data_IF_368059802354
#
_entry.id   IF_368059802354
#
_cell.length_a   1.000
_cell.length_b   1.000
_cell.length_c   1.000
_cell.angle_alpha   90.00
_cell.angle_beta   90.00
_cell.angle_gamma   90.00
#
_symmetry.space_group_name_H-M   'P 1'
#
loop_
_entity.id
_entity.type
_entity.pdbx_description
1 polymer ?
#
# COMPACT_ATOMS: atom_id res chain seq x y z
N UNK A 1 28.38 7.91 -1.82
CA UNK A 1 27.06 7.58 -0.63
C UNK A 1 28.09 7.18 0.61
N UNK A 2 29.62 7.55 0.42
CA UNK A 2 30.17 6.31 2.14
C UNK A 2 30.76 7.88 2.80
N UNK A 3 30.14 9.01 1.96
CA UNK A 3 31.56 10.15 2.59
C UNK A 3 30.33 10.70 3.82
N UNK A 4 28.83 10.38 3.76
CA UNK A 4 27.84 10.99 4.98
C UNK A 4 26.88 9.57 5.63
N UNK A 5 27.28 8.65 5.93
CA UNK A 5 26.38 7.48 6.25
C UNK A 5 25.22 7.80 7.32
N UNK A 6 25.28 8.54 7.94
CA UNK A 6 24.12 9.56 8.63
C UNK A 6 23.15 9.92 7.83
N UNK A 7 23.99 11.22 7.23
CA UNK A 7 23.00 12.13 6.10
C UNK A 7 22.26 10.65 5.18
N UNK A 8 22.89 10.13 4.54
CA UNK A 8 22.37 9.05 3.51
C UNK A 8 21.43 8.23 4.07
N UNK A 9 21.09 7.80 5.46
CA UNK A 9 19.92 6.71 6.02
C UNK A 9 19.07 8.07 6.67
N UNK A 10 19.44 9.12 6.96
CA UNK A 10 18.12 10.48 6.80
C UNK A 10 17.26 10.39 5.66
N UNK A 11 18.05 10.38 4.93
CA UNK A 11 17.79 11.03 3.24
C UNK A 11 17.30 9.55 2.92
N UNK A 12 17.74 8.42 2.77
CA UNK A 12 16.64 6.91 2.42
C UNK A 12 15.67 7.08 3.73
N UNK A 13 15.68 7.01 4.51
CA UNK A 13 13.94 7.34 5.37
C UNK A 13 12.99 8.24 4.76
N UNK A 14 13.69 9.46 4.90
CA UNK A 14 12.97 10.82 4.49
C UNK A 14 12.12 10.17 2.75
N UNK A 15 12.78 9.79 2.12
CA UNK A 15 12.34 9.41 1.00
C UNK A 15 11.53 7.81 0.72
N UNK A 16 11.55 6.92 1.43
CA UNK A 16 11.18 6.14 2.19
C UNK A 16 9.83 6.18 2.61
N UNK A 17 9.24 7.38 3.14
CA UNK A 17 7.85 7.75 3.74
C UNK A 17 7.60 8.27 2.30
N UNK A 18 6.43 7.50 1.84
CA UNK A 18 6.17 8.07 0.46
C UNK A 18 5.43 9.38 1.25
N UNK A 19 5.12 10.05 0.15
CA UNK A 19 4.23 11.14 0.86
C UNK A 19 2.91 11.28 1.14
N UNK A 20 2.60 10.81 1.94
CA UNK A 20 1.66 9.85 2.53
C UNK A 20 -0.04 10.13 1.90
N UNK A 21 -0.13 11.15 1.50
CA UNK A 21 -1.95 11.36 0.89
C UNK A 21 -2.21 11.02 -0.14
N UNK A 22 -1.04 10.71 -1.47
CA UNK A 22 -1.11 10.38 -2.52
C UNK A 22 -1.70 9.25 -2.79
N UNK A 23 -0.41 8.36 -1.58
CA UNK A 23 -0.49 6.59 -1.45
C UNK A 23 -1.80 6.61 -0.84
N UNK A 24 -2.19 6.66 0.28
CA UNK A 24 -3.59 6.56 0.91
C UNK A 24 -5.20 7.12 -0.07
N UNK A 25 -4.83 8.12 -0.48
CA UNK A 25 -5.49 8.18 -1.87
C UNK A 25 -6.29 7.25 -3.20
N UNK A 26 -4.92 6.85 -3.36
CA UNK A 26 -4.72 5.84 -4.34
C UNK A 26 -4.93 4.61 -4.24
N UNK A 27 -5.39 4.64 -2.31
CA UNK A 27 -5.71 2.95 -2.06
C UNK A 27 -7.11 3.14 -1.84
N UNK A 28 -7.73 4.72 -1.23
CA UNK A 28 -9.07 4.17 -1.42
C UNK A 28 -9.66 4.40 -2.65
N UNK A 29 -9.36 5.42 -3.54
CA UNK A 29 -9.47 5.00 -5.28
C UNK A 29 -9.32 3.50 -5.59
N UNK A 30 -8.73 2.77 -5.25
CA UNK A 30 -8.27 1.94 -6.19
C UNK A 30 -9.54 0.74 -5.09
N UNK A 31 -9.65 1.04 -4.08
CA UNK A 31 -10.60 0.33 -3.04
C UNK A 31 -12.25 0.83 -3.24
N UNK A 32 -12.60 2.07 -3.68
CA UNK A 32 -13.34 2.57 -4.15
C UNK A 32 -14.61 1.51 -5.44
N UNK A 33 -13.60 0.45 -6.35
CA UNK A 33 -14.14 -0.34 -6.97
C UNK A 33 -14.67 -1.67 -6.21
N UNK A 34 -13.99 -1.89 -5.27
CA UNK A 34 -14.51 -3.09 -4.68
C UNK A 34 -15.15 -2.82 -2.88
N UNK A 35 -15.26 -1.43 -2.81
CA UNK A 35 -16.48 -1.15 -1.82
C UNK A 35 -17.67 -0.72 -2.91
N UNK A 36 -17.63 0.07 -3.94
CA UNK A 36 -18.63 0.62 -4.72
C UNK A 36 -19.61 -0.67 -5.33
N UNK A 37 -18.77 -1.91 -5.75
CA UNK A 37 -19.45 -2.62 -6.10
C UNK A 37 -20.76 -3.60 -5.06
N UNK A 38 -21.63 -2.98 -5.09
CA UNK A 38 -22.60 -3.08 -3.77
C UNK A 38 -23.26 -4.06 -3.76
N UNK A 39 -23.09 -5.22 -5.02
CA UNK A 39 -23.30 -6.10 -5.33
C UNK A 39 -22.80 -7.58 -4.57
N UNK A 40 -21.75 -7.32 -3.43
CA UNK A 40 -21.72 -8.02 -2.56
C UNK A 40 -21.01 -6.99 -1.53
N UNK A 41 -22.03 -7.75 -0.47
CA UNK A 41 -22.14 -7.17 1.20
C UNK A 41 -20.53 -7.40 1.85
N UNK A 42 -19.94 -7.56 1.11
CA UNK A 42 -18.18 -7.54 2.23
C UNK A 42 -17.96 -6.62 3.01
N UNK A 43 -17.84 -7.47 4.48
CA UNK A 43 -17.58 -6.62 5.36
C UNK A 43 -16.08 -5.51 5.39
N UNK A 44 -16.51 -4.42 6.17
CA UNK A 44 -15.27 -3.37 5.73
C UNK A 44 -13.90 -4.28 6.40
N UNK A 45 -13.71 -5.24 7.40
CA UNK A 45 -12.78 -5.59 7.48
C UNK A 45 -12.00 -7.03 6.10
N UNK A 46 -13.26 -7.66 5.26
CA UNK A 46 -13.18 -8.32 3.97
C UNK A 46 -11.90 -7.22 3.39
N UNK A 47 -12.87 -6.14 3.05
CA UNK A 47 -11.99 -5.61 1.94
C UNK A 47 -10.89 -4.88 2.42
N UNK A 48 -10.59 -4.47 3.83
CA UNK A 48 -9.05 -4.17 3.90
C UNK A 48 -8.11 -5.71 3.89
N UNK A 49 -8.75 -6.54 4.69
CA UNK A 49 -7.88 -7.70 3.75
C UNK A 49 -7.75 -8.09 2.50
N UNK A 50 -8.49 -7.83 1.45
CA UNK A 50 -8.45 -8.17 0.35
C UNK A 50 -7.17 -6.86 -0.49
N UNK A 51 -7.42 -5.71 0.03
CA UNK A 51 -6.70 -4.97 -0.08
C UNK A 51 -4.96 -4.82 0.13
N UNK A 52 -4.79 -6.03 1.45
CA UNK A 52 -3.61 -6.14 1.32
C UNK A 52 -3.25 -7.23 0.93
N UNK A 53 -3.76 -8.37 0.80
CA UNK A 53 -3.43 -9.30 -0.37
C UNK A 53 -2.75 -9.02 -1.57
N UNK A 54 -3.77 -8.00 -2.06
CA UNK A 54 -3.76 -7.50 -3.49
C UNK A 54 -2.34 -6.93 -3.63
N UNK A 55 -1.70 -5.93 -2.95
CA UNK A 55 -0.58 -5.41 -2.76
C UNK A 55 0.82 -6.09 -2.63
N UNK A 56 0.64 -7.13 -1.40
CA UNK A 56 1.50 -8.11 -1.46
C UNK A 56 2.00 -9.01 -2.87
N UNK A 57 0.48 -9.58 -3.32
CA UNK A 57 0.60 -10.10 -4.55
C UNK A 57 1.37 -9.28 -5.53
N UNK A 58 1.20 -8.04 -5.76
CA UNK A 58 1.97 -7.29 -6.64
C UNK A 58 3.22 -6.73 -6.07
N UNK A 59 3.39 -6.53 -4.93
CA UNK A 59 5.00 -6.46 -4.01
C UNK A 59 5.51 -8.05 -4.59
N UNK A 60 5.05 -8.85 -4.55
CA UNK A 60 5.62 -10.26 -4.76
C UNK A 60 6.21 -11.27 -3.39
N UNK A 61 5.17 -10.57 -2.46
CA UNK A 61 5.83 -11.22 -1.23
C UNK A 61 4.79 -12.33 -0.99
N UNK A 62 3.73 -12.39 -1.30
CA UNK A 62 3.58 -14.40 -1.13
C UNK A 62 2.88 -14.25 -2.51
N UNK A 63 2.62 -15.68 -3.29
CA UNK A 63 2.67 -16.61 -4.31
C UNK A 63 0.74 -16.93 -4.73
N UNK A 64 0.52 -16.92 -5.37
CA UNK A 64 -1.23 -17.68 -5.31
C UNK A 64 -0.69 -19.14 -5.80
N UNK A 65 -0.49 -20.11 -4.71
CA UNK A 65 -0.54 -21.73 -5.18
C UNK A 65 -1.40 -22.30 -5.93
#
# INVERSE_FOLDING_TARGET
MHDFPVLSHIACDFLSVPAASITVECLFSSSHCLCANTHSSLKAETIAQAMCIKKWLHEGIIELA
#
